data_IF_725388453291
#
_entry.id   IF_725388453291
#
_cell.length_a   1.000
_cell.length_b   1.000
_cell.length_c   1.000
_cell.angle_alpha   90.00
_cell.angle_beta   90.00
_cell.angle_gamma   90.00
#
_symmetry.space_group_name_H-M   'P 1'
#
loop_
_entity.id
_entity.type
_entity.pdbx_description
1 polymer ?
#
# COMPACT_ATOMS: atom_id res chain seq x y z
N UNK A 1 59.14 8.16 10.15
CA UNK A 1 57.88 7.65 9.19
C UNK A 1 57.42 8.78 10.25
N UNK A 2 56.33 9.66 10.05
CA UNK A 2 55.43 10.73 10.92
C UNK A 2 54.21 9.99 9.97
N UNK A 3 53.06 9.25 10.89
CA UNK A 3 52.02 8.87 10.28
C UNK A 3 51.19 10.14 11.56
N UNK A 4 50.46 10.68 10.18
CA UNK A 4 49.69 11.78 10.58
C UNK A 4 48.09 12.00 10.31
N UNK A 5 47.29 11.99 11.28
CA UNK A 5 45.73 12.46 11.48
C UNK A 5 45.29 10.60 11.29
N UNK A 6 45.30 10.11 12.27
CA UNK A 6 44.71 8.73 12.85
C UNK A 6 43.26 8.94 13.59
N UNK A 7 42.27 8.73 13.00
CA UNK A 7 41.26 8.78 13.57
C UNK A 7 40.57 7.40 14.50
N UNK A 8 40.41 7.43 15.63
CA UNK A 8 40.61 6.23 16.34
C UNK A 8 38.88 6.19 16.41
N UNK A 9 37.94 5.63 15.90
CA UNK A 9 36.18 5.14 16.07
C UNK A 9 35.96 3.71 16.72
N UNK A 10 35.32 3.75 17.78
CA UNK A 10 34.86 2.21 18.49
C UNK A 10 32.97 2.44 18.34
N UNK A 11 32.52 3.70 18.40
CA UNK A 11 31.07 3.78 18.28
C UNK A 11 30.56 3.45 17.05
N UNK A 12 29.59 2.36 17.09
CA UNK A 12 29.34 1.89 16.04
C UNK A 12 27.98 2.43 15.64
N UNK A 13 27.50 2.87 14.09
CA UNK A 13 26.61 3.29 13.89
C UNK A 13 25.08 3.16 14.09
N UNK A 14 24.30 4.29 14.96
CA UNK A 14 22.74 4.06 14.93
C UNK A 14 21.66 3.98 14.02
N UNK A 15 21.37 3.01 13.03
CA UNK A 15 20.30 2.96 12.08
C UNK A 15 18.93 2.51 12.85
N UNK A 16 18.02 3.17 12.14
CA UNK A 16 16.44 2.58 12.25
C UNK A 16 16.06 3.09 10.81
N UNK A 17 15.10 1.63 10.84
CA UNK A 17 13.88 2.16 9.51
C UNK A 17 12.72 2.44 9.62
N UNK A 18 12.08 3.23 8.70
CA UNK A 18 11.26 4.57 9.08
C UNK A 18 9.84 3.66 8.00
N UNK A 19 10.25 3.10 7.09
CA UNK A 19 9.35 2.53 5.96
C UNK A 19 10.30 0.75 5.16
N UNK A 20 9.61 -0.01 4.96
CA UNK A 20 8.43 -0.60 5.48
C UNK A 20 8.40 -0.44 7.09
N UNK A 21 7.10 -0.36 7.78
CA UNK A 21 7.01 -0.80 9.12
C UNK A 21 5.96 -2.44 9.00
N UNK A 22 6.13 -3.20 10.70
CA UNK A 22 5.67 -4.38 10.53
C UNK A 22 4.40 -4.43 9.61
N UNK A 23 4.00 -5.39 9.26
CA UNK A 23 2.91 -5.60 8.90
C UNK A 23 2.65 -4.67 7.82
N UNK A 24 3.38 -3.86 7.16
CA UNK A 24 2.80 -3.34 5.99
C UNK A 24 2.60 -3.88 4.72
N UNK A 25 1.78 -3.59 3.96
CA UNK A 25 1.30 -4.30 2.43
C UNK A 25 2.12 -3.49 1.60
N UNK A 26 3.05 -3.71 0.53
CA UNK A 26 3.65 -2.85 -0.18
C UNK A 26 3.45 -3.32 -1.85
N UNK A 27 3.45 -2.39 -2.96
CA UNK A 27 3.76 -2.94 -4.05
C UNK A 27 4.79 -2.67 -4.87
N UNK A 28 5.81 -1.77 -3.78
CA UNK A 28 7.15 -1.65 -4.43
C UNK A 28 8.12 -1.61 -3.27
N UNK A 29 9.53 -1.72 -3.96
CA UNK A 29 10.60 -2.15 -2.94
C UNK A 29 11.25 -0.77 -1.99
N UNK A 30 10.17 0.46 -1.71
CA UNK A 30 10.69 1.51 -1.05
C UNK A 30 11.13 1.35 0.20
N UNK A 31 12.36 1.67 0.41
CA UNK A 31 13.05 1.63 1.95
C UNK A 31 12.86 3.02 2.58
N UNK A 32 12.75 3.56 3.42
CA UNK A 32 13.05 4.81 4.65
C UNK A 32 14.12 4.33 5.47
N UNK A 33 15.14 4.49 5.52
CA UNK A 33 15.76 4.69 7.01
C UNK A 33 17.10 6.05 7.20
N UNK A 34 17.39 5.60 8.43
CA UNK A 34 18.27 6.92 9.11
C UNK A 34 19.76 6.46 9.65
N UNK A 35 20.98 6.92 9.58
CA UNK A 35 22.21 6.53 9.98
C UNK A 35 22.23 8.01 10.67
N UNK A 36 23.05 7.54 11.77
CA UNK A 36 23.85 8.86 13.03
C UNK A 36 24.97 9.15 12.21
N UNK A 37 25.47 8.18 10.97
CA UNK A 37 27.14 8.84 10.58
C UNK A 37 26.99 8.30 9.34
N UNK A 38 27.97 8.41 8.49
CA UNK A 38 28.70 7.68 7.49
C UNK A 38 29.13 6.52 7.48
N UNK A 39 28.36 5.99 6.61
CA UNK A 39 28.23 4.31 6.39
C UNK A 39 29.16 4.18 5.11
N UNK A 40 30.47 2.60 5.69
CA UNK A 40 31.54 2.39 4.80
C UNK A 40 30.76 1.46 3.41
N UNK A 41 29.63 0.55 3.77
CA UNK A 41 28.72 -0.21 3.29
C UNK A 41 27.59 -0.34 4.44
N UNK A 42 26.54 -0.79 3.56
CA UNK A 42 24.84 -1.10 4.02
C UNK A 42 24.69 -2.15 3.36
N UNK A 43 23.54 -3.20 3.70
CA UNK A 43 23.08 -4.22 2.76
C UNK A 43 21.27 -4.12 3.11
N UNK A 44 20.42 -4.00 2.56
CA UNK A 44 18.85 -4.17 2.43
C UNK A 44 18.72 -5.68 1.93
N UNK A 45 18.34 -6.49 2.58
CA UNK A 45 17.81 -7.74 2.28
C UNK A 45 16.46 -8.14 2.56
N UNK A 46 15.90 -8.62 1.97
CA UNK A 46 14.52 -8.73 1.49
C UNK A 46 14.63 -10.65 1.85
N UNK A 47 14.03 -11.12 3.15
CA UNK A 47 14.12 -12.73 3.41
C UNK A 47 12.37 -12.96 3.21
N UNK A 48 11.98 -13.54 1.99
CA UNK A 48 10.91 -14.74 2.81
C UNK A 48 10.56 -15.26 3.91
N UNK A 49 9.70 -15.17 4.26
CA UNK A 49 9.36 -15.44 5.56
C UNK A 49 7.74 -16.69 5.16
N UNK A 50 7.10 -16.81 4.46
CA UNK A 50 5.76 -16.98 4.22
C UNK A 50 5.20 -16.93 2.66
N UNK A 51 4.11 -17.45 2.42
CA UNK A 51 2.83 -16.84 1.50
C UNK A 51 3.60 -17.54 0.07
N UNK A 52 3.15 -16.78 -1.14
CA UNK A 52 3.61 -17.32 -2.21
C UNK A 52 5.30 -17.52 -2.33
N UNK A 53 5.59 -19.01 -2.41
CA UNK A 53 7.05 -18.89 -2.91
C UNK A 53 7.90 -18.38 -3.82
N UNK A 54 8.82 -18.08 -3.28
CA UNK A 54 10.05 -16.83 -3.70
C UNK A 54 11.81 -18.04 -3.57
N UNK A 55 11.72 -18.47 -5.45
CA UNK A 55 12.54 -19.26 -5.28
C UNK A 55 14.30 -18.99 -5.12
N UNK A 56 14.13 -17.17 -5.28
CA UNK A 56 15.46 -16.51 -5.22
C UNK A 56 15.38 -15.76 -4.11
N UNK A 57 15.19 -15.94 -2.91
CA UNK A 57 15.03 -15.44 -1.62
C UNK A 57 16.38 -15.81 -0.84
N UNK A 58 16.86 -15.13 -0.03
CA UNK A 58 17.05 -13.61 -0.05
C UNK A 58 17.45 -12.74 -0.91
N UNK A 59 16.64 -11.72 -1.42
CA UNK A 59 17.39 -10.26 -2.31
C UNK A 59 18.31 -9.98 -1.48
N UNK A 60 19.04 -9.55 -1.75
CA UNK A 60 20.22 -8.59 -1.15
C UNK A 60 20.67 -7.62 -2.24
N UNK A 61 20.71 -6.33 -1.46
CA UNK A 61 20.50 -5.04 -2.18
C UNK A 61 21.77 -4.33 -1.54
N UNK A 62 23.21 -3.96 -1.88
CA UNK A 62 24.46 -3.48 -1.47
C UNK A 62 23.91 -2.08 -1.82
N UNK A 63 24.04 -1.29 -1.04
CA UNK A 63 23.68 0.28 -0.80
C UNK A 63 24.61 0.83 -1.16
N UNK A 64 24.97 2.11 -1.97
CA UNK A 64 25.83 3.12 -2.73
C UNK A 64 25.52 4.47 -2.42
N UNK A 65 26.79 5.33 -2.66
CA UNK A 65 26.75 6.38 -2.68
C UNK A 65 26.00 7.64 -1.81
N UNK A 66 24.78 8.39 -2.07
CA UNK A 66 24.05 9.11 -0.88
C UNK A 66 23.74 8.22 -0.19
N UNK A 67 23.43 6.86 -0.30
CA UNK A 67 22.85 6.39 0.55
C UNK A 67 23.23 6.03 1.91
N UNK A 68 24.51 5.94 1.59
CA UNK A 68 25.96 5.44 2.77
C UNK A 68 25.82 6.84 3.60
N UNK A 69 25.50 8.21 2.82
CA UNK A 69 25.58 9.66 4.18
C UNK A 69 24.74 9.22 5.23
N UNK A 70 26.06 10.21 6.31
CA UNK A 70 24.75 10.71 7.36
C UNK A 70 23.69 11.01 7.29
N UNK A 71 22.75 11.29 8.13
CA UNK A 71 21.48 11.88 7.70
C UNK A 71 19.91 10.62 7.55
N UNK A 72 18.97 11.25 7.03
CA UNK A 72 17.62 10.51 6.51
C UNK A 72 17.58 10.36 5.39
N UNK A 73 17.33 9.28 4.92
CA UNK A 73 16.87 8.83 3.84
C UNK A 73 15.56 7.82 3.22
N UNK A 74 14.74 8.76 2.82
CA UNK A 74 13.31 9.13 2.50
C UNK A 74 12.92 8.39 1.18
N UNK A 75 11.77 7.30 1.07
CA UNK A 75 11.68 6.86 -0.29
C UNK A 75 12.17 6.48 -1.41
N UNK A 76 13.22 6.10 -0.75
CA UNK A 76 14.53 5.35 -2.17
C UNK A 76 13.96 4.02 -1.89
N UNK A 77 13.21 3.78 -3.77
CA UNK A 77 13.25 2.43 -4.33
C UNK A 77 14.69 1.59 -4.90
N UNK A 78 14.77 0.12 -3.59
CA UNK A 78 16.37 -0.45 -3.69
C UNK A 78 16.41 -1.32 -5.35
N UNK A 79 14.98 -0.89 -6.03
CA UNK A 79 14.73 -1.22 -7.39
C UNK A 79 14.77 -3.65 -7.75
N UNK A 80 14.30 -4.06 -6.48
CA UNK A 80 14.04 -5.35 -6.84
C UNK A 80 12.89 -5.60 -7.26
N UNK A 81 11.64 -5.04 -7.34
CA UNK A 81 10.15 -4.93 -7.15
C UNK A 81 9.95 -5.94 -7.81
N UNK A 82 10.56 -6.06 -9.52
CA UNK A 82 10.23 -7.41 -10.26
C UNK A 82 10.80 -8.90 -10.15
N UNK A 83 11.85 -8.80 -8.50
CA UNK A 83 12.69 -10.15 -8.43
C UNK A 83 11.34 -10.48 -6.77
N UNK A 84 10.78 -9.72 -6.41
CA UNK A 84 10.25 -10.12 -5.39
C UNK A 84 8.39 -11.15 -5.71
N UNK A 85 7.95 -12.25 -5.03
CA UNK A 85 7.24 -13.23 -5.43
C UNK A 85 5.75 -12.24 -4.92
N UNK A 86 4.70 -11.91 -6.07
CA UNK A 86 3.65 -11.15 -5.52
C UNK A 86 2.62 -12.49 -4.51
N UNK A 87 1.83 -11.52 -3.63
CA UNK A 87 1.78 -12.24 -2.32
C UNK A 87 2.99 -12.85 -0.99
N UNK A 88 4.40 -12.85 -1.58
CA UNK A 88 4.83 -13.05 -0.86
C UNK A 88 5.00 -12.14 0.57
N UNK A 89 5.39 -12.78 2.02
CA UNK A 89 5.68 -12.00 3.23
C UNK A 89 6.96 -12.61 3.63
N UNK A 90 8.07 -10.96 3.61
CA UNK A 90 8.96 -11.19 3.89
C UNK A 90 9.86 -10.02 5.73
N UNK A 91 10.57 -10.96 5.85
CA UNK A 91 11.33 -9.31 6.65
C UNK A 91 12.29 -9.25 5.86
N UNK A 92 12.62 -7.52 6.37
CA UNK A 92 13.60 -6.79 5.50
C UNK A 92 14.05 -6.27 6.40
N UNK A 93 15.68 -6.48 6.72
CA UNK A 93 16.76 -6.53 7.32
C UNK A 93 17.58 -5.33 7.00
N UNK A 94 18.41 -4.29 7.63
CA UNK A 94 19.02 -3.63 7.16
C UNK A 94 20.57 -3.55 8.01
N UNK A 95 21.53 -4.05 7.40
CA UNK A 95 23.23 -4.36 7.78
C UNK A 95 23.71 -3.18 7.41
N UNK A 96 24.99 -3.29 8.81
CA UNK A 96 25.95 -1.67 7.95
C UNK A 96 26.71 -1.59 8.78
N UNK A 97 28.00 -0.93 8.50
CA UNK A 97 29.59 -1.22 8.98
C UNK A 97 29.85 0.47 8.68
N UNK A 98 31.02 0.96 9.44
CA UNK A 98 31.48 2.38 9.61
C UNK A 98 32.35 1.89 8.98
N UNK A 99 33.04 3.61 8.79
CA UNK A 99 34.62 3.19 7.82
C UNK A 99 35.68 2.78 8.95
N UNK A 100 35.22 2.71 10.10
CA UNK A 100 36.28 2.49 11.29
C UNK A 100 35.87 0.74 11.50
N UNK A 101 35.06 0.21 10.66
CA UNK A 101 34.75 -1.49 10.75
C UNK A 101 33.68 -1.95 11.80
N UNK A 102 33.07 -0.94 12.44
CA UNK A 102 32.29 -1.05 14.18
C UNK A 102 30.73 -1.68 13.20
N UNK A 103 30.45 -2.55 13.41
CA UNK A 103 28.96 -2.81 12.90
C UNK A 103 27.89 -2.13 13.74
N UNK A 104 26.29 -1.71 13.31
CA UNK A 104 25.36 -1.32 13.16
C UNK A 104 24.70 -2.23 14.27
N UNK A 105 23.98 -2.23 14.91
CA UNK A 105 23.39 -3.28 15.29
C UNK A 105 21.94 -3.43 13.89
N UNK A 106 21.89 -4.60 13.71
CA UNK A 106 20.98 -5.20 13.00
C UNK A 106 19.98 -4.14 12.87
N UNK A 107 18.61 -3.88 11.98
CA UNK A 107 17.28 -3.26 12.28
C UNK A 107 16.34 -4.51 11.17
N UNK A 108 15.37 -4.87 11.78
CA UNK A 108 14.45 -6.00 10.64
C UNK A 108 13.06 -5.25 11.44
N UNK A 109 12.28 -5.06 9.88
CA UNK A 109 11.25 -5.22 9.83
C UNK A 109 10.16 -6.51 9.29
N UNK A 110 9.35 -7.08 10.09
CA UNK A 110 8.67 -8.30 9.81
C UNK A 110 7.45 -8.05 9.19
N UNK A 111 6.87 -9.54 8.62
CA UNK A 111 5.70 -9.40 8.22
C UNK A 111 5.23 -8.73 7.23
N UNK A 112 6.24 -8.03 5.82
CA UNK A 112 5.78 -7.38 5.22
C UNK A 112 5.22 -8.04 3.97
N UNK A 113 4.65 -7.21 3.59
CA UNK A 113 3.60 -8.33 2.84
C UNK A 113 3.43 -7.68 1.33
N UNK A 114 4.27 -8.22 -0.14
CA UNK A 114 4.21 -7.82 -1.11
C UNK A 114 3.09 -8.21 -1.57
N UNK A 115 2.41 -6.98 -2.52
CA UNK A 115 0.87 -7.23 -3.01
C UNK A 115 0.80 -6.59 -4.55
N UNK A 116 0.87 -6.95 -5.86
CA UNK A 116 1.08 -6.01 -7.08
C UNK A 116 -0.73 -6.45 -7.79
N UNK A 117 -1.37 -6.94 -7.02
CA UNK A 117 -2.62 -7.33 -7.73
C UNK A 117 -3.46 -6.57 -6.97
N UNK A 118 -4.37 -5.95 -7.92
CA UNK A 118 -5.32 -5.11 -7.75
C UNK A 118 -6.70 -5.41 -7.04
N UNK A 119 -7.48 -5.54 -6.17
CA UNK A 119 -9.10 -5.77 -5.58
C UNK A 119 -9.96 -6.47 -6.84
N UNK A 120 -10.65 -7.05 -6.83
CA UNK A 120 -11.54 -7.37 -7.73
C UNK A 120 -13.01 -7.09 -7.22
N UNK A 121 -13.62 -6.34 -7.50
CA UNK A 121 -14.71 -5.79 -7.26
C UNK A 121 -16.18 -5.95 -8.05
N UNK A 122 -16.93 -5.92 -7.46
CA UNK A 122 -18.64 -6.14 -8.10
C UNK A 122 -19.37 -5.74 -7.15
N UNK A 123 -20.37 -5.37 -8.46
CA UNK A 123 -21.87 -4.69 -7.68
C UNK A 123 -22.65 -5.80 -8.03
N UNK A 124 -23.47 -6.43 -7.29
CA UNK A 124 -24.73 -7.19 -7.35
C UNK A 124 -25.75 -6.93 -7.65
N UNK A 125 -26.11 -6.01 -6.77
CA UNK A 125 -27.07 -5.04 -6.99
C UNK A 125 -27.04 -3.52 -6.86
N UNK A 126 -27.74 -2.39 -6.96
CA UNK A 126 -28.89 -2.42 -8.29
C UNK A 126 -28.30 -2.81 -9.58
N UNK A 127 -28.82 -3.44 -10.32
CA UNK A 127 -28.16 -3.93 -11.74
C UNK A 127 -29.11 -2.97 -12.49
N UNK A 128 -28.47 -2.61 -13.74
CA UNK A 128 -28.62 -2.12 -15.18
C UNK A 128 -30.25 -1.81 -15.14
N UNK A 129 -30.73 -1.28 -15.23
CA UNK A 129 -32.49 -0.60 -15.23
C UNK A 129 -33.14 -1.03 -14.16
N UNK A 130 -32.67 -1.19 -13.23
CA UNK A 130 -33.41 -0.98 -11.93
C UNK A 130 -33.96 -0.16 -11.36
N UNK A 131 -34.71 -0.14 -10.27
CA UNK A 131 -35.99 0.97 -9.89
C UNK A 131 -36.03 0.91 -8.04
N UNK A 132 -35.34 2.07 -7.87
CA UNK A 132 -35.28 1.55 -6.56
C UNK A 132 -35.87 2.89 -5.49
N UNK A 133 -36.04 2.71 -4.39
CA UNK A 133 -36.24 4.16 -3.31
C UNK A 133 -35.59 4.17 -2.33
N UNK A 134 -34.61 3.33 -2.14
CA UNK A 134 -33.66 3.70 -1.00
C UNK A 134 -32.02 3.70 -1.43
N UNK A 135 -31.37 4.54 -1.49
CA UNK A 135 -30.11 3.71 -1.66
C UNK A 135 -29.05 2.69 -0.92
N UNK A 136 -29.19 1.64 -2.07
CA UNK A 136 -28.82 0.60 -1.36
C UNK A 136 -28.13 -0.16 -2.53
N UNK A 137 -26.66 -0.67 -1.85
CA UNK A 137 -26.19 -1.64 -2.95
C UNK A 137 -25.61 -2.53 -1.85
N UNK A 138 -25.81 -4.10 -3.12
CA UNK A 138 -24.81 -5.29 -2.76
C UNK A 138 -23.44 -5.58 -3.27
N UNK A 139 -22.34 -5.32 -2.79
CA UNK A 139 -21.14 -5.17 -3.51
C UNK A 139 -20.35 -6.84 -2.83
N UNK A 140 -19.52 -6.58 -3.35
CA UNK A 140 -18.19 -7.78 -2.76
C UNK A 140 -16.61 -7.19 -3.47
N UNK A 141 -15.82 -7.79 -2.67
CA UNK A 141 -14.13 -7.33 -2.69
C UNK A 141 -13.60 -8.85 -2.07
N UNK A 142 -13.16 -9.09 -3.32
CA UNK A 142 -11.99 -10.20 -3.13
C UNK A 142 -11.09 -10.36 -1.96
N UNK A 143 -10.67 -9.00 -1.52
CA UNK A 143 -9.94 -8.93 -0.31
C UNK A 143 -10.22 -7.60 0.36
N UNK A 144 -9.48 -7.36 1.31
CA UNK A 144 -9.43 -5.71 1.81
C UNK A 144 -8.72 -4.79 1.68
N UNK A 145 -10.10 -3.54 1.49
CA UNK A 145 -9.76 -2.46 0.48
C UNK A 145 -9.31 -1.36 1.15
N UNK A 146 -8.05 -0.52 0.79
CA UNK A 146 -7.31 0.68 1.79
C UNK A 146 -8.43 1.65 1.23
N UNK A 147 -8.69 1.98 0.17
CA UNK A 147 -9.45 3.16 -0.21
C UNK A 147 -10.37 2.94 -1.07
N UNK A 148 -11.77 3.56 -1.01
CA UNK A 148 -13.00 2.73 -1.86
C UNK A 148 -14.00 3.61 -1.81
N UNK A 149 -14.93 4.18 -2.83
CA UNK A 149 -15.99 5.38 -3.06
C UNK A 149 -17.01 4.70 -3.87
N UNK A 150 -18.02 4.75 -3.38
CA UNK A 150 -18.89 4.61 -4.49
C UNK A 150 -19.69 6.17 -4.96
N UNK A 151 -20.18 6.07 -5.82
CA UNK A 151 -20.63 7.42 -6.61
C UNK A 151 -21.61 7.28 -7.22
N UNK A 152 -22.84 7.90 -6.95
CA UNK A 152 -23.80 8.14 -7.87
C UNK A 152 -24.01 9.18 -8.33
N UNK A 153 -23.83 9.02 -10.06
CA UNK A 153 -23.75 10.40 -10.82
C UNK A 153 -25.05 9.91 -11.64
N UNK A 154 -26.10 11.38 -11.38
CA UNK A 154 -27.21 11.60 -12.25
C UNK A 154 -27.01 11.57 -13.43
N UNK A 155 -27.71 10.90 -14.16
CA UNK A 155 -27.85 10.85 -15.56
C UNK A 155 -28.55 11.04 -16.93
N UNK A 156 -29.71 10.77 -16.40
CA UNK A 156 -31.37 11.22 -16.69
C UNK A 156 -32.51 11.83 -15.66
N UNK A 157 -33.48 12.13 -16.21
CA UNK A 157 -34.74 12.69 -15.15
C UNK A 157 -34.63 13.81 -14.57
N UNK A 158 -35.38 14.06 -13.19
CA UNK A 158 -35.39 14.82 -12.55
C UNK A 158 -34.00 15.50 -12.51
N UNK A 159 -33.76 16.73 -12.30
CA UNK A 159 -32.42 17.48 -11.72
C UNK A 159 -32.60 17.29 -10.46
N UNK A 160 -31.15 16.83 -10.41
CA UNK A 160 -30.21 16.83 -9.07
C UNK A 160 -29.02 17.48 -9.05
N UNK A 161 -29.41 18.91 -8.18
CA UNK A 161 -28.04 20.08 -7.82
C UNK A 161 -27.02 19.61 -6.97
N UNK A 162 -27.33 18.16 -6.46
CA UNK A 162 -26.10 17.88 -5.44
C UNK A 162 -25.33 16.54 -5.88
N UNK A 163 -26.05 16.24 -7.37
CA UNK A 163 -25.04 14.93 -8.01
C UNK A 163 -23.40 15.73 -8.41
N UNK A 164 -22.78 14.87 -8.76
CA UNK A 164 -22.12 13.46 -8.41
C UNK A 164 -22.42 13.21 -6.79
N UNK A 165 -23.35 12.30 -5.86
CA UNK A 165 -22.76 12.00 -5.14
C UNK A 165 -21.94 11.04 -4.36
N UNK A 166 -20.79 11.22 -3.53
CA UNK A 166 -19.83 10.73 -3.45
C UNK A 166 -19.69 9.93 -2.12
N UNK A 167 -19.46 8.99 -1.87
CA UNK A 167 -19.42 8.06 -0.40
C UNK A 167 -17.82 7.05 -0.30
N UNK A 168 -17.04 7.65 0.52
CA UNK A 168 -16.29 6.81 0.92
C UNK A 168 -16.31 6.14 1.94
N UNK A 169 -15.92 4.42 1.39
CA UNK A 169 -16.21 3.61 2.11
C UNK A 169 -15.25 3.77 3.78
N UNK A 170 -15.91 3.37 4.70
CA UNK A 170 -14.92 2.82 5.74
C UNK A 170 -15.54 1.84 6.53
N UNK A 171 -14.20 1.36 7.90
CA UNK A 171 -14.61 0.46 8.37
C UNK A 171 -15.13 -0.90 7.88
N UNK A 172 -16.20 -1.42 8.23
CA UNK A 172 -16.51 -2.86 7.99
C UNK A 172 -16.67 -2.87 6.29
N UNK A 173 -16.93 -1.78 5.88
CA UNK A 173 -17.58 -1.78 3.97
C UNK A 173 -16.30 -1.81 3.45
N UNK A 174 -15.21 -1.97 3.76
CA UNK A 174 -13.68 -2.61 3.55
C UNK A 174 -13.19 -3.49 3.38
N UNK A 175 -13.71 -4.40 4.36
CA UNK A 175 -13.34 -5.67 4.17
C UNK A 175 -14.14 -6.46 3.81
N UNK A 176 -13.15 -7.59 2.85
CA UNK A 176 -13.23 -8.84 2.37
C UNK A 176 -14.58 -9.25 2.10
N UNK A 177 -15.13 -9.55 1.05
CA UNK A 177 -15.95 -10.96 1.10
C UNK A 177 -17.72 -9.63 0.50
N UNK A 178 -18.72 -10.45 0.49
CA UNK A 178 -19.96 -9.40 0.02
C UNK A 178 -20.78 -8.90 1.45
N UNK A 179 -20.77 -7.67 1.30
CA UNK A 179 -21.85 -6.65 1.59
C UNK A 179 -23.04 -6.45 1.37
N UNK A 180 -24.04 -7.44 2.07
CA UNK A 180 -25.53 -7.58 1.46
C UNK A 180 -26.28 -6.19 2.08
N UNK A 181 -26.84 -5.60 1.01
CA UNK A 181 -27.60 -4.56 1.29
C UNK A 181 -27.45 -3.66 1.70
N UNK A 182 -26.14 -3.01 1.51
CA UNK A 182 -25.29 -2.02 2.39
C UNK A 182 -25.97 -0.77 1.79
N UNK A 183 -26.77 0.14 3.13
CA UNK A 183 -27.34 0.97 2.98
C UNK A 183 -26.50 2.59 3.16
N UNK A 184 -26.76 3.52 2.12
CA UNK A 184 -26.40 5.02 2.07
C UNK A 184 -27.40 5.95 2.33
N UNK A 185 -28.47 5.86 2.94
CA UNK A 185 -29.38 6.89 3.31
C UNK A 185 -29.24 7.71 4.16
N UNK A 186 -27.92 7.35 5.31
CA UNK A 186 -27.40 8.60 6.16
C UNK A 186 -26.25 9.21 5.41
N UNK A 187 -25.87 8.63 4.28
CA UNK A 187 -24.65 9.06 3.70
C UNK A 187 -25.33 10.54 2.30
N UNK A 188 -26.15 10.37 2.13
CA UNK A 188 -26.52 10.92 0.90
C UNK A 188 -28.34 10.94 0.63
N UNK A 189 -28.46 11.79 -0.45
CA UNK A 189 -30.06 11.90 -0.33
C UNK A 189 -30.32 11.56 -2.03
N UNK A 190 -30.91 11.13 -2.17
CA UNK A 190 -30.89 11.07 -4.40
C UNK A 190 -32.56 11.71 -4.88
N UNK A 191 -32.70 12.25 -5.67
CA UNK A 191 -33.89 13.01 -6.05
C UNK A 191 -34.57 12.07 -6.89
N UNK A 192 -36.10 12.11 -6.27
CA UNK A 192 -37.04 11.31 -6.89
C UNK A 192 -37.15 11.59 -8.38
N UNK A 193 -37.23 10.44 -9.16
CA UNK A 193 -37.59 10.78 -10.73
C UNK A 193 -36.09 10.96 -11.41
N UNK A 194 -35.20 11.14 -10.66
CA UNK A 194 -33.80 11.04 -11.39
C UNK A 194 -33.33 9.82 -11.82
N UNK A 195 -32.66 9.21 -12.89
CA UNK A 195 -31.87 8.11 -13.56
C UNK A 195 -30.34 8.68 -13.00
N UNK A 196 -29.85 7.45 -12.07
CA UNK A 196 -28.53 7.48 -11.76
C UNK A 196 -27.55 6.33 -12.25
N UNK A 197 -25.96 6.53 -12.99
CA UNK A 197 -25.25 5.68 -12.60
C UNK A 197 -24.30 5.33 -11.44
N UNK A 198 -24.22 4.53 -10.98
CA UNK A 198 -23.45 3.91 -10.05
C UNK A 198 -21.75 3.56 -10.60
N UNK A 199 -20.81 4.37 -9.87
CA UNK A 199 -19.46 4.13 -10.22
C UNK A 199 -18.87 3.40 -8.81
N UNK A 200 -18.12 2.67 -9.09
CA UNK A 200 -17.17 1.63 -7.51
C UNK A 200 -15.83 1.67 -8.14
N UNK A 201 -14.76 2.48 -7.14
CA UNK A 201 -13.50 2.30 -7.25
C UNK A 201 -13.09 2.30 -6.08
N UNK A 202 -11.80 1.45 -6.26
CA UNK A 202 -11.24 0.43 -4.79
C UNK A 202 -9.71 0.73 -4.78
N UNK A 203 -9.01 0.64 -3.77
CA UNK A 203 -7.68 0.84 -3.96
C UNK A 203 -7.08 -0.43 -2.83
N UNK A 204 -6.69 -1.42 -3.07
CA UNK A 204 -5.94 -2.11 -1.59
C UNK A 204 -5.24 -1.54 -0.49
N UNK A 205 -4.46 -2.36 0.20
CA UNK A 205 -3.98 -1.99 1.23
C UNK A 205 -1.91 -1.78 0.84
N UNK A 206 -2.01 -2.32 -0.53
CA UNK A 206 -0.74 -1.34 -0.71
C UNK A 206 -0.82 -0.63 -1.77
N UNK A 207 -2.14 -0.35 -2.28
CA UNK A 207 -1.90 0.91 -3.42
C UNK A 207 -2.41 0.62 -4.42
N UNK A 208 -2.83 -0.98 -5.04
CA UNK A 208 -3.41 -1.18 -6.27
C UNK A 208 -4.37 -0.72 -6.61
N UNK A 209 -5.05 -0.58 -7.68
CA UNK A 209 -5.99 0.17 -7.90
C UNK A 209 -6.61 -0.55 -8.81
N UNK A 210 -8.02 -0.91 -8.52
CA UNK A 210 -8.78 -1.33 -9.31
C UNK A 210 -9.24 -0.92 -10.73
N UNK A 211 -10.06 -1.90 -11.46
CA UNK A 211 -10.60 -0.93 -12.96
C UNK A 211 -11.93 -0.76 -11.85
N UNK A 212 -12.17 0.14 -12.95
CA UNK A 212 -13.66 1.07 -12.66
C UNK A 212 -14.57 0.65 -12.51
N UNK A 213 -15.93 0.08 -11.59
CA UNK A 213 -16.63 -0.79 -11.64
C UNK A 213 -18.21 0.16 -12.20
N UNK A 214 -18.51 0.20 -13.28
CA UNK A 214 -20.18 1.24 -13.18
C UNK A 214 -21.13 0.27 -13.81
N UNK A 215 -22.62 0.90 -13.39
CA UNK A 215 -24.05 0.10 -13.43
C UNK A 215 -24.47 1.54 -14.02
N UNK A 216 -25.00 1.42 -15.41
CA UNK A 216 -25.77 2.19 -15.91
C UNK A 216 -27.24 2.24 -15.83
N UNK A 217 -27.71 3.66 -15.57
CA UNK A 217 -29.06 3.47 -15.80
C UNK A 217 -30.35 2.90 -14.70
N UNK A 218 -29.80 3.16 -13.56
CA UNK A 218 -30.63 2.48 -12.10
C UNK A 218 -31.66 3.63 -12.02
#
# INVERSE_FOLDING_TARGET
VIIENITYDDQPPDLSISRPIDAEQIKSTIVSYTSSEQLENATVIFTQTSGTVDLNSPHKVILSGKELTKGVHSDFDIGITSQLADGGRYSVTIEAFDKAGNAAAVQTVNDVFFDLLPPVIAIESPLKGSRFNTPIVTYSSNEEMGKSTITFTRTAGAQDPQSPHVISLAGDRLKQGTRYDESFENDITLKDGSVYSITFNAEDMAGNVSEELKVENI
#
